data_IF_736108990351
#
_entry.id   IF_736108990351
#
_cell.length_a   1.000
_cell.length_b   1.000
_cell.length_c   1.000
_cell.angle_alpha   90.00
_cell.angle_beta   90.00
_cell.angle_gamma   90.00
#
_symmetry.space_group_name_H-M   'P 1'
#
loop_
_entity.id
_entity.type
_entity.pdbx_description
1 polymer ?
#
# COMPACT_ATOMS: atom_id res chain seq x y z
N UNK A 1 2.00 6.16 19.41
CA UNK A 1 1.50 6.04 17.80
C UNK A 1 1.22 7.15 16.73
N UNK A 2 2.32 6.74 16.18
CA UNK A 2 2.08 7.84 14.71
C UNK A 2 0.85 7.86 14.32
N UNK A 3 0.26 9.07 14.07
CA UNK A 3 -1.38 9.03 13.88
C UNK A 3 -1.01 10.10 12.53
N UNK A 4 -1.73 9.61 11.32
CA UNK A 4 -1.88 10.37 9.85
C UNK A 4 -3.10 10.87 9.58
N UNK A 5 -2.92 11.81 9.57
CA UNK A 5 -4.34 12.80 9.16
C UNK A 5 -4.20 12.87 7.62
N UNK A 6 -3.35 12.75 6.79
CA UNK A 6 -3.80 12.77 4.67
C UNK A 6 -2.94 11.81 4.37
N UNK A 7 -3.38 11.73 3.45
CA UNK A 7 -2.79 10.95 2.35
C UNK A 7 -0.97 11.29 2.11
N UNK A 8 -1.20 12.36 2.21
CA UNK A 8 0.12 12.81 1.77
C UNK A 8 1.29 12.14 3.22
N UNK A 9 0.65 12.40 3.90
CA UNK A 9 1.69 12.24 5.37
C UNK A 9 1.70 10.34 5.43
N UNK A 10 0.90 10.06 5.08
CA UNK A 10 1.31 8.37 4.86
C UNK A 10 2.28 7.72 3.69
N UNK A 11 1.73 8.79 2.46
CA UNK A 11 2.55 8.50 1.33
C UNK A 11 4.08 8.92 1.65
N UNK A 12 4.21 9.98 2.42
CA UNK A 12 5.59 10.64 2.55
C UNK A 12 6.53 9.57 3.19
N UNK A 13 5.53 9.33 4.60
CA UNK A 13 6.48 8.44 5.58
C UNK A 13 6.47 7.16 5.01
N UNK A 14 5.89 6.37 4.15
CA UNK A 14 6.02 5.34 3.47
C UNK A 14 7.47 4.84 2.62
N UNK A 15 7.41 5.89 1.88
CA UNK A 15 8.39 6.41 0.94
C UNK A 15 9.54 6.34 2.06
N UNK A 16 10.12 7.30 2.50
CA UNK A 16 11.10 7.45 3.14
C UNK A 16 11.28 5.76 4.73
N UNK A 17 10.38 5.79 5.07
CA UNK A 17 10.50 3.97 5.41
C UNK A 17 11.50 3.20 3.95
N UNK A 18 10.38 3.00 3.31
CA UNK A 18 11.37 2.15 1.79
C UNK A 18 12.99 2.37 1.48
N UNK A 19 12.75 4.07 1.84
CA UNK A 19 14.16 4.69 1.22
C UNK A 19 15.38 3.71 2.26
N UNK A 20 15.09 4.34 3.47
CA UNK A 20 16.05 4.24 4.84
C UNK A 20 15.84 2.31 4.72
N UNK A 21 15.21 1.44 4.07
CA UNK A 21 15.37 -0.02 3.99
C UNK A 21 16.20 -0.43 2.93
N UNK A 22 16.73 0.39 2.24
CA UNK A 22 17.44 0.52 1.10
C UNK A 22 18.94 0.27 1.24
N UNK A 23 19.08 1.14 2.75
CA UNK A 23 20.53 1.59 3.17
C UNK A 23 20.70 0.55 4.31
N UNK A 24 20.03 0.51 5.19
CA UNK A 24 19.81 -0.69 6.31
C UNK A 24 18.55 -1.48 6.27
N UNK A 25 18.63 -2.82 5.47
CA UNK A 25 17.45 -3.87 5.53
C UNK A 25 16.86 -4.06 7.18
N UNK A 26 17.27 -3.55 7.90
CA UNK A 26 16.89 -3.86 9.44
C UNK A 26 16.37 -2.40 10.34
N UNK A 27 15.92 -1.47 9.64
CA UNK A 27 16.15 -0.18 9.66
C UNK A 27 14.36 -0.28 10.88
N UNK A 28 14.76 -0.20 12.09
CA UNK A 28 13.79 0.01 12.67
C UNK A 28 12.12 1.14 12.14
N UNK A 29 11.33 0.85 13.35
CA UNK A 29 10.40 1.76 12.92
C UNK A 29 8.74 1.03 12.34
N UNK A 30 9.36 -0.09 12.00
CA UNK A 30 8.28 -0.78 11.46
C UNK A 30 6.82 -0.75 11.80
N UNK A 31 6.60 -1.39 13.01
CA UNK A 31 5.55 -1.54 13.75
C UNK A 31 4.60 -0.57 13.92
N UNK A 32 5.08 0.81 14.25
CA UNK A 32 4.83 1.94 14.60
C UNK A 32 4.11 2.65 13.19
N UNK A 33 4.84 2.67 12.24
CA UNK A 33 4.85 2.63 10.91
C UNK A 33 3.14 1.94 10.40
N UNK A 34 3.37 0.66 10.94
CA UNK A 34 2.13 -0.15 9.89
C UNK A 34 0.79 0.32 10.94
N UNK A 35 1.06 0.44 12.52
CA UNK A 35 0.00 0.76 13.47
C UNK A 35 -0.65 2.35 13.01
N UNK A 36 0.29 3.31 12.57
CA UNK A 36 -0.32 4.37 11.42
C UNK A 36 -0.90 3.73 10.84
N UNK A 37 -0.52 3.60 10.02
CA UNK A 37 -1.19 2.88 8.92
C UNK A 37 -2.61 1.85 8.98
N UNK A 38 -2.67 1.35 9.64
CA UNK A 38 -3.27 0.37 10.13
C UNK A 38 -4.78 1.61 10.42
N UNK A 39 -4.16 2.52 11.32
CA UNK A 39 -5.48 3.90 12.07
C UNK A 39 -5.77 4.75 11.07
N UNK A 40 -5.38 5.09 9.96
CA UNK A 40 -5.43 5.93 8.85
C UNK A 40 -6.46 5.27 7.74
N UNK A 41 -5.76 3.53 7.74
CA UNK A 41 -6.77 2.94 6.85
C UNK A 41 -8.38 2.84 7.41
N UNK A 42 -8.35 2.07 8.80
CA UNK A 42 -9.76 1.83 9.33
C UNK A 42 -10.41 3.06 9.86
N UNK A 43 -10.31 4.73 9.61
CA UNK A 43 -10.75 5.55 9.62
C UNK A 43 -11.36 6.04 8.47
N UNK A 44 -11.05 5.68 7.65
CA UNK A 44 -10.97 6.32 5.98
C UNK A 44 -11.33 4.98 4.81
N UNK A 45 -11.25 3.91 5.13
CA UNK A 45 -11.44 2.81 4.24
C UNK A 45 -12.82 2.21 5.06
N UNK A 46 -14.00 2.42 4.87
CA UNK A 46 -15.40 1.70 5.29
C UNK A 46 -15.39 0.14 5.19
N UNK A 47 -15.06 -0.75 3.81
CA UNK A 47 -15.07 -2.13 3.94
C UNK A 47 -14.37 -2.82 4.77
N UNK A 48 -12.88 -1.96 4.85
CA UNK A 48 -11.90 -2.76 5.81
C UNK A 48 -12.17 -2.34 7.23
N UNK A 49 -12.91 -1.71 7.62
CA UNK A 49 -13.42 -0.95 8.78
C UNK A 49 -13.88 -1.90 9.44
N UNK A 50 -15.34 -2.07 8.68
CA UNK A 50 -16.34 -3.31 8.88
C UNK A 50 -15.67 -4.51 9.10
N UNK A 51 -14.63 -5.16 8.32
CA UNK A 51 -14.33 -5.95 8.69
C UNK A 51 -13.47 -6.15 9.95
N UNK A 52 -12.57 -5.24 10.43
CA UNK A 52 -12.12 -4.90 11.90
C UNK A 52 -12.69 -4.81 12.69
N UNK A 53 -13.80 -4.16 12.78
CA UNK A 53 -14.80 -4.27 14.02
C UNK A 53 -16.01 -5.79 14.43
N UNK A 54 -16.09 -5.97 13.01
CA UNK A 54 -16.42 -7.68 13.04
C UNK A 54 -15.17 -8.78 13.63
N UNK A 55 -14.30 -8.44 13.74
CA UNK A 55 -13.32 -9.31 14.36
C UNK A 55 -12.56 -8.91 15.59
N UNK A 56 -13.19 -7.99 15.92
CA UNK A 56 -12.95 -6.52 17.52
C UNK A 56 -11.78 -6.90 17.60
N UNK A 57 -11.19 -6.15 16.51
CA UNK A 57 -9.42 -5.79 15.88
C UNK A 57 -9.63 -3.98 15.27
N UNK A 58 -9.89 -3.26 16.23
CA UNK A 58 -9.42 -2.02 16.28
C UNK A 58 -8.40 -1.27 16.38
N UNK A 59 -7.98 -0.07 15.91
CA UNK A 59 -6.44 1.10 16.46
C UNK A 59 -6.86 1.26 17.59
N UNK A 60 -7.59 0.89 19.00
CA UNK A 60 -7.27 0.92 19.99
C UNK A 60 -7.01 -1.00 20.72
N UNK A 61 -7.20 -1.44 20.01
CA UNK A 61 -7.02 -2.92 20.45
C UNK A 61 -5.88 -3.32 19.82
N UNK A 62 -5.15 -3.42 19.09
CA UNK A 62 -4.12 -4.14 18.22
C UNK A 62 -2.82 -2.92 18.71
N UNK A 63 -2.13 -3.92 18.81
CA UNK A 63 -1.16 -3.00 19.60
C UNK A 63 0.34 -3.75 19.29
N UNK A 64 0.37 -4.72 18.04
CA UNK A 64 1.26 -5.30 17.20
C UNK A 64 0.94 -5.22 15.68
N UNK A 65 1.57 -5.34 14.78
CA UNK A 65 1.56 -4.89 13.91
C UNK A 65 1.05 -6.39 13.17
N UNK A 66 1.26 -7.48 13.52
CA UNK A 66 1.44 -9.13 13.32
C UNK A 66 -0.79 -9.42 13.90
N UNK A 67 -1.12 -8.07 14.24
CA UNK A 67 -2.59 -8.60 14.81
C UNK A 67 -3.30 -8.02 13.90
N UNK A 68 -3.05 -7.14 13.06
CA UNK A 68 -3.74 -6.31 12.23
C UNK A 68 -4.62 -7.27 11.17
N UNK A 69 -5.59 -6.97 10.95
CA UNK A 69 -6.65 -8.16 10.50
C UNK A 69 -6.41 -8.27 8.85
N UNK A 70 -5.93 -9.73 8.57
CA UNK A 70 -5.78 -9.65 7.05
C UNK A 70 -7.13 -9.77 6.25
N UNK A 71 -6.77 -8.87 4.81
CA UNK A 71 -7.93 -9.08 4.10
C UNK A 71 -8.26 -10.10 2.90
N UNK A 72 -9.07 -10.82 2.80
CA UNK A 72 -9.27 -12.57 1.84
C UNK A 72 -8.73 -11.85 0.60
N UNK A 73 -8.10 -12.08 -0.16
CA UNK A 73 -7.79 -11.70 -1.65
C UNK A 73 -8.99 -11.68 -2.44
N UNK A 74 -10.55 -12.33 -2.41
CA UNK A 74 -11.90 -12.67 -2.89
C UNK A 74 -12.51 -11.12 -2.56
N UNK A 75 -12.16 -10.14 -1.31
CA UNK A 75 -12.68 -9.09 -1.16
C UNK A 75 -12.35 -7.54 -2.22
N UNK A 76 -11.28 -8.20 -2.70
CA UNK A 76 -10.81 -7.13 -3.66
C UNK A 76 -11.56 -7.52 -5.03
N UNK A 77 -12.17 -7.63 -5.72
CA UNK A 77 -13.05 -8.33 -6.43
C UNK A 77 -14.20 -7.46 -5.60
N UNK A 78 -14.92 -7.94 -5.30
CA UNK A 78 -16.32 -7.15 -4.99
C UNK A 78 -16.18 -5.82 -4.30
N UNK A 79 -14.99 -5.37 -2.97
CA UNK A 79 -14.89 -4.34 -2.72
C UNK A 79 -14.02 -3.32 -3.13
N UNK A 80 -14.65 -2.05 -3.24
CA UNK A 80 -13.26 -1.15 -3.17
C UNK A 80 -12.36 -0.55 -2.31
N UNK A 81 -11.41 -1.38 -1.53
CA UNK A 81 -10.83 -1.16 -0.59
C UNK A 81 -9.58 -0.13 -0.76
N UNK A 82 -10.37 1.03 -0.22
CA UNK A 82 -9.28 1.59 -0.84
C UNK A 82 -9.91 3.23 0.08
N UNK A 83 -8.85 4.22 0.25
CA UNK A 83 -9.03 5.74 1.32
C UNK A 83 -8.93 7.17 0.31
N UNK A 84 -9.40 6.38 -1.18
CA UNK A 84 -9.01 7.63 -2.38
C UNK A 84 -10.80 7.73 -2.51
N UNK A 85 -11.13 9.20 -2.62
CA UNK A 85 -12.42 9.48 -2.89
C UNK A 85 -12.70 9.22 -4.50
N UNK A 86 -13.72 9.09 -4.76
CA UNK A 86 -13.92 8.67 -5.92
C UNK A 86 -13.27 9.27 -7.67
N UNK A 87 -13.60 10.66 -7.43
CA UNK A 87 -13.15 11.70 -7.74
C UNK A 87 -11.59 11.66 -8.58
N UNK A 88 -10.46 11.39 -7.06
CA UNK A 88 -8.79 11.30 -7.09
C UNK A 88 -9.15 9.93 -7.51
N UNK A 89 -9.09 8.84 -7.80
CA UNK A 89 -8.98 8.09 -8.47
C UNK A 89 -8.66 7.71 -10.04
N UNK A 90 -7.51 8.09 -9.88
CA UNK A 90 -6.47 8.59 -11.71
C UNK A 90 -6.49 7.12 -12.36
N UNK A 91 -5.88 6.32 -11.69
CA UNK A 91 -5.50 4.89 -12.40
C UNK A 91 -6.16 3.48 -11.33
N UNK A 92 -6.24 2.83 -12.30
CA UNK A 92 -6.82 1.33 -12.11
C UNK A 92 -5.79 -0.05 -12.81
N UNK A 93 -5.70 -0.25 -11.20
CA UNK A 93 -4.75 -1.72 -11.80
C UNK A 93 -5.56 -2.92 -11.23
N UNK A 94 -5.78 -3.99 -12.66
CA UNK A 94 -7.02 -4.92 -12.61
C UNK A 94 -5.55 -6.54 -12.80
N UNK A 95 -5.86 -7.23 -11.37
CA UNK A 95 -5.54 -8.99 -11.39
C UNK A 95 -5.84 -9.31 -13.13
N UNK A 96 -5.06 -10.14 -13.57
CA UNK A 96 -4.77 -10.62 -14.70
C UNK A 96 -5.76 -11.95 -14.74
N UNK A 97 -6.83 -12.24 -13.43
CA UNK A 97 -7.98 -12.97 -13.46
C UNK A 97 -7.74 -14.54 -14.37
N UNK A 98 -7.37 -15.30 -13.12
CA UNK A 98 -8.16 -16.63 -14.15
C UNK A 98 -9.50 -17.26 -14.15
N UNK A 99 -10.14 -17.03 -14.88
CA UNK A 99 -11.42 -17.86 -15.56
C UNK A 99 -12.27 -17.12 -15.33
N UNK A 100 -12.72 -16.32 -14.15
CA UNK A 100 -13.90 -15.68 -13.94
C UNK A 100 -13.96 -14.14 -14.32
N UNK A 101 -14.86 -13.56 -14.47
CA UNK A 101 -15.20 -12.69 -14.81
C UNK A 101 -15.04 -11.18 -13.95
N UNK A 102 -15.08 -11.04 -12.75
CA UNK A 102 -15.12 -10.22 -11.82
C UNK A 102 -13.31 -10.31 -11.50
N UNK A 103 -12.22 -9.21 -12.02
CA UNK A 103 -10.89 -9.25 -11.43
C UNK A 103 -11.03 -8.25 -10.40
N UNK A 104 -9.56 -8.12 -9.72
CA UNK A 104 -9.77 -7.30 -8.36
C UNK A 104 -9.25 -6.18 -8.58
N UNK A 105 -9.30 -5.11 -8.16
CA UNK A 105 -9.37 -3.47 -8.26
C UNK A 105 -8.47 -2.75 -7.57
N UNK A 106 -7.42 -2.13 -7.88
CA UNK A 106 -7.01 -1.39 -6.82
C UNK A 106 -6.92 0.54 -7.65
N UNK A 107 -7.26 1.14 -6.78
CA UNK A 107 -7.62 2.77 -7.34
C UNK A 107 -5.76 3.09 -6.66
N UNK A 108 -5.81 4.19 -7.82
CA UNK A 108 -4.10 4.88 -7.49
C UNK A 108 -4.79 6.25 -7.86
N UNK A 109 -4.16 7.17 -7.11
CA UNK A 109 -3.72 8.77 -7.63
C UNK A 109 -2.06 8.88 -7.56
N UNK A 110 -1.76 10.25 -8.25
CA UNK A 110 -0.43 10.27 -8.33
C UNK A 110 0.63 10.31 -7.07
N UNK A 111 -0.15 10.51 -6.09
CA UNK A 111 0.63 10.22 -4.52
C UNK A 111 0.89 8.75 -4.11
N UNK A 112 0.15 7.60 -4.42
CA UNK A 112 0.00 6.36 -4.56
C UNK A 112 0.84 5.81 -4.92
N UNK A 113 1.08 6.32 -6.69
CA UNK A 113 2.02 6.13 -7.39
C UNK A 113 3.42 5.85 -7.47
N UNK A 114 3.52 7.46 -6.51
CA UNK A 114 4.74 7.48 -6.65
C UNK A 114 5.34 6.77 -5.13
N UNK A 115 4.72 6.03 -4.50
CA UNK A 115 5.17 5.10 -3.02
C UNK A 115 5.36 3.72 -3.79
N UNK A 116 4.68 3.09 -4.84
CA UNK A 116 5.39 2.16 -5.72
C UNK A 116 5.91 2.62 -6.80
N UNK A 117 6.51 3.40 -7.31
CA UNK A 117 7.73 4.02 -8.10
C UNK A 117 9.11 4.13 -7.08
N UNK A 118 8.72 4.27 -5.57
CA UNK A 118 10.08 4.03 -4.60
C UNK A 118 10.43 2.78 -4.50
N UNK A 119 9.00 2.26 -4.49
CA UNK A 119 9.58 0.94 -3.61
C UNK A 119 10.13 -0.19 -4.88
N UNK A 120 9.74 0.22 -6.51
CA UNK A 120 10.44 -0.42 -7.48
C UNK A 120 11.56 0.33 -8.31
N UNK A 121 11.54 1.24 -8.12
CA UNK A 121 12.86 2.36 -9.13
C UNK A 121 14.19 2.03 -8.48
N UNK A 122 15.07 2.52 -7.06
CA UNK A 122 15.77 2.56 -6.76
C UNK A 122 16.42 0.98 -6.71
N UNK A 123 15.99 -0.12 -6.77
CA UNK A 123 16.32 -1.38 -7.33
C UNK A 123 17.08 -1.56 -8.89
N UNK A 124 15.70 -1.26 -9.42
CA UNK A 124 15.58 -1.22 -10.86
C UNK A 124 17.03 -0.52 -11.55
N UNK A 125 16.49 0.60 -11.02
CA UNK A 125 17.89 1.05 -11.65
C UNK A 125 19.31 0.71 -10.98
N UNK A 126 19.55 0.65 -9.53
CA UNK A 126 20.89 0.12 -9.33
C UNK A 126 21.55 -1.37 -10.41
N UNK A 127 20.15 -2.22 -10.71
CA UNK A 127 20.46 -3.48 -11.01
C UNK A 127 20.55 -3.73 -12.13
N UNK A 128 19.22 -2.93 -12.93
CA UNK A 128 18.83 -3.32 -14.33
C UNK A 128 19.40 -1.87 -15.71
N UNK A 129 19.30 -0.66 -14.72
CA UNK A 129 20.00 0.60 -15.80
C UNK A 129 21.32 0.31 -15.28
N UNK A 130 22.26 -0.47 -16.79
CA UNK A 130 23.62 0.45 -16.62
C UNK A 130 24.09 1.70 -17.65
N UNK A 131 24.86 2.19 -17.28
CA UNK A 131 25.05 3.42 -18.16
C UNK A 131 25.41 2.75 -19.76
N UNK A 132 25.61 1.24 -19.74
CA UNK A 132 25.75 0.72 -21.32
C UNK A 132 24.23 1.12 -22.20
N UNK A 133 24.84 0.98 -23.36
CA UNK A 133 23.59 1.60 -23.98
C UNK A 133 22.62 0.03 -24.61
N UNK A 134 22.47 -0.74 -23.84
CA UNK A 134 21.85 -2.46 -24.12
C UNK A 134 20.55 -2.07 -23.37
N UNK A 135 19.57 -1.30 -23.88
CA UNK A 135 18.62 -0.96 -23.33
C UNK A 135 17.65 -2.66 -22.73
N UNK A 136 16.74 -2.84 -22.09
CA UNK A 136 16.06 -3.83 -21.95
C UNK A 136 14.84 -3.77 -23.08
N UNK A 137 14.84 -4.33 -24.21
CA UNK A 137 13.95 -4.16 -25.52
C UNK A 137 12.82 -5.02 -25.15
N UNK A 138 11.56 -4.24 -24.00
CA UNK A 138 10.28 -5.27 -24.10
C UNK A 138 10.11 -4.82 -25.67
N UNK A 139 9.95 -6.70 -26.28
CA UNK A 139 9.07 -5.99 -28.12
C UNK A 139 7.68 -5.98 -27.66
#
# INVERSE_FOLDING_TARGET
MTNFTSLTEVCNAVSAFIQRCADDPHAAGFDELALGLFAFQFARNAPYANLCRAENLTPETVANWRDIPTVQTRAFKSLDLTVLPEADRETLFRSSGTTQADRSRHFHCAKTLAVYHASLWPWFARHLVDESANRLLFL
#
